data_IF_358679882264
#
_entry.id   IF_358679882264
#
_cell.length_a   1.000
_cell.length_b   1.000
_cell.length_c   1.000
_cell.angle_alpha   90.00
_cell.angle_beta   90.00
_cell.angle_gamma   90.00
#
_symmetry.space_group_name_H-M   'P 1'
#
loop_
_entity.id
_entity.type
_entity.pdbx_description
1 polymer ?
#
# COMPACT_ATOMS: atom_id res chain seq x y z
N UNK A 1 -12.16 -5.69 -9.78
CA UNK A 1 -12.10 -6.43 -9.14
C UNK A 1 -12.15 -6.90 -7.50
N UNK A 2 -12.94 -7.29 -6.63
CA UNK A 2 -12.48 -7.50 -4.98
C UNK A 2 -11.52 -8.37 -4.79
N UNK A 3 -10.25 -8.50 -4.28
CA UNK A 3 -9.41 -9.42 -4.06
C UNK A 3 -8.87 -8.88 -2.18
N UNK A 4 -8.43 -9.66 -1.72
CA UNK A 4 -7.43 -9.44 -0.26
C UNK A 4 -6.29 -9.55 -1.08
N UNK A 5 -5.51 -8.20 -0.54
CA UNK A 5 -4.21 -7.51 -1.32
C UNK A 5 -3.13 -7.52 0.46
N UNK A 6 -2.47 -7.40 -0.14
CA UNK A 6 -1.18 -7.24 0.64
C UNK A 6 -0.67 -5.50 0.04
N UNK A 7 -0.75 -4.28 1.04
CA UNK A 7 -0.18 -3.18 0.68
C UNK A 7 0.35 -2.63 1.02
N UNK A 8 1.86 -1.74 0.94
CA UNK A 8 2.40 -0.71 1.37
C UNK A 8 1.43 0.78 1.12
N UNK A 9 1.42 1.59 2.06
CA UNK A 9 0.95 2.87 1.74
C UNK A 9 1.49 3.41 2.73
N UNK A 10 1.58 4.85 1.84
CA UNK A 10 2.60 5.93 2.20
C UNK A 10 1.49 7.11 2.48
N UNK A 11 1.47 7.69 3.47
CA UNK A 11 0.61 8.65 4.06
C UNK A 11 1.25 10.07 4.16
N UNK A 12 0.85 11.12 3.39
CA UNK A 12 1.81 13.02 4.26
C UNK A 12 0.20 13.30 5.01
N UNK A 13 0.81 13.72 5.98
CA UNK A 13 -0.42 14.12 6.86
C UNK A 13 -1.55 13.81 6.53
N UNK A 14 -1.85 12.11 7.01
CA UNK A 14 -2.75 11.42 7.30
C UNK A 14 -3.50 11.12 5.70
N UNK A 15 -3.21 12.16 4.31
CA UNK A 15 -3.60 11.48 3.78
C UNK A 15 -2.77 10.10 2.75
N UNK A 16 -3.79 9.24 1.89
CA UNK A 16 -2.97 7.96 1.30
C UNK A 16 -2.56 8.95 -0.14
N UNK A 17 -1.01 8.89 -0.10
CA UNK A 17 -0.62 9.83 -1.06
C UNK A 17 -0.29 8.60 -2.41
N UNK A 18 0.51 7.33 -1.55
CA UNK A 18 0.91 6.50 -2.41
C UNK A 18 0.51 5.10 -1.94
N UNK A 19 0.44 4.26 -2.85
CA UNK A 19 0.33 2.79 -2.42
C UNK A 19 0.78 2.08 -3.46
N UNK A 20 1.52 0.35 -2.78
CA UNK A 20 2.18 -0.39 -3.59
C UNK A 20 1.81 -1.73 -2.97
N UNK A 21 1.15 -2.67 -3.80
CA UNK A 21 0.90 -4.04 -3.59
C UNK A 21 1.74 -5.12 -3.52
N UNK A 22 1.66 -6.12 -2.60
CA UNK A 22 3.02 -7.03 -2.65
C UNK A 22 2.90 -7.86 -2.20
N UNK A 23 3.77 -9.53 -2.95
CA UNK A 23 3.06 -10.36 -2.47
C UNK A 23 3.17 -10.87 -1.24
N UNK A 24 3.46 -10.39 -0.35
CA UNK A 24 3.26 -10.82 1.83
C UNK A 24 3.60 -10.01 2.19
N UNK A 25 3.47 -10.07 3.53
CA UNK A 25 3.50 -9.22 4.82
C UNK A 25 4.90 -8.72 5.08
N UNK A 26 5.58 -10.22 5.14
CA UNK A 26 6.94 -10.55 5.14
C UNK A 26 7.84 -8.90 4.53
N UNK A 27 7.32 -9.11 2.93
CA UNK A 27 7.61 -8.08 1.99
C UNK A 27 7.30 -6.87 2.30
N UNK A 28 6.41 -6.61 2.52
CA UNK A 28 5.52 -5.44 2.94
C UNK A 28 6.59 -4.53 4.33
N UNK A 29 6.79 -5.31 5.40
CA UNK A 29 7.32 -4.74 6.65
C UNK A 29 8.75 -4.65 6.28
N UNK A 30 9.37 -5.40 5.38
CA UNK A 30 10.57 -5.15 4.69
C UNK A 30 10.85 -3.49 4.10
N UNK A 31 10.14 -3.92 3.43
CA UNK A 31 9.80 -2.04 2.55
C UNK A 31 9.40 -0.97 3.67
N UNK A 32 9.20 -1.21 4.31
CA UNK A 32 8.46 -0.39 5.18
C UNK A 32 9.40 0.18 6.23
N UNK A 33 10.74 -0.72 6.47
CA UNK A 33 11.49 -0.46 7.53
C UNK A 33 12.69 0.29 6.83
N UNK A 34 12.69 0.35 5.22
CA UNK A 34 13.47 0.51 4.27
C UNK A 34 13.06 2.24 3.92
N UNK A 35 12.36 2.36 4.12
CA UNK A 35 10.85 3.35 3.30
C UNK A 35 11.00 4.52 4.88
N UNK A 36 11.03 4.00 5.87
CA UNK A 36 11.46 4.54 7.03
C UNK A 36 12.58 5.35 7.34
N UNK A 37 13.80 4.69 6.94
CA UNK A 37 15.04 4.59 7.08
C UNK A 37 15.13 6.63 6.94
N UNK A 38 14.86 7.16 6.29
CA UNK A 38 14.80 8.24 5.69
C UNK A 38 13.58 9.46 6.52
N UNK A 39 13.82 9.58 7.33
CA UNK A 39 12.81 10.71 7.82
C UNK A 39 12.49 11.66 7.12
N UNK A 40 11.29 12.00 7.28
CA UNK A 40 10.39 12.77 6.75
C UNK A 40 9.29 13.42 7.35
N UNK A 41 9.51 14.72 7.76
CA UNK A 41 8.13 15.10 8.65
C UNK A 41 6.53 14.81 7.82
N UNK A 42 5.62 14.51 8.67
CA UNK A 42 4.28 14.12 8.20
C UNK A 42 4.43 13.10 7.35
N UNK A 43 5.38 12.56 6.76
CA UNK A 43 5.21 11.38 6.26
C UNK A 43 5.51 9.83 6.94
N UNK A 44 4.15 8.96 6.47
CA UNK A 44 4.02 7.29 7.45
C UNK A 44 3.95 6.29 6.42
N UNK A 45 4.24 5.50 6.81
CA UNK A 45 4.24 4.37 6.05
C UNK A 45 3.43 3.30 6.79
N UNK A 46 2.48 2.58 6.24
CA UNK A 46 1.83 1.76 7.02
C UNK A 46 1.74 0.06 6.04
N UNK A 47 1.68 -1.19 6.44
CA UNK A 47 1.41 -2.08 5.72
C UNK A 47 -0.24 -2.57 6.10
N UNK A 48 -1.08 -3.20 5.40
CA UNK A 48 -2.42 -3.54 5.50
C UNK A 48 -2.47 -4.80 5.01
N UNK A 49 -3.07 -5.76 5.07
CA UNK A 49 -3.87 -6.39 4.78
C UNK A 49 -5.78 -6.66 4.50
N UNK A 50 -6.12 -6.05 3.84
CA UNK A 50 -7.40 -5.95 3.50
C UNK A 50 -7.98 -6.44 2.14
N UNK A 51 -9.23 -6.09 1.83
CA UNK A 51 -9.86 -6.57 0.75
C UNK A 51 -9.57 -4.99 0.35
N UNK A 52 -9.37 -5.27 -1.27
CA UNK A 52 -9.54 -4.19 -2.04
C UNK A 52 -10.15 -4.03 -3.26
N UNK A 53 -10.22 -3.07 -3.75
CA UNK A 53 -11.06 -3.00 -5.39
C UNK A 53 -9.92 -2.57 -5.79
N UNK A 54 -9.62 -3.55 -7.02
CA UNK A 54 -8.27 -3.57 -7.88
C UNK A 54 -9.26 -3.29 -9.21
N UNK A 55 -8.08 -2.77 -10.09
CA UNK A 55 -8.00 -2.40 -11.51
C UNK A 55 -6.82 -2.93 -11.91
N UNK A 56 -7.43 -3.44 -13.29
CA UNK A 56 -5.95 -3.91 -14.08
C UNK A 56 -5.68 -2.68 -15.10
N UNK A 57 -4.44 -2.05 -15.01
CA UNK A 57 -3.71 -1.13 -15.77
C UNK A 57 -3.43 -1.78 -17.09
N UNK A 58 -3.40 -1.27 -18.42
CA UNK A 58 -3.05 -1.39 -19.60
C UNK A 58 -1.67 -2.20 -20.02
N UNK A 59 -0.74 -2.04 -18.95
CA UNK A 59 0.00 -2.44 -18.90
C UNK A 59 0.37 -4.02 -17.86
N UNK A 60 -0.88 -4.61 -17.78
CA UNK A 60 -1.04 -5.33 -16.65
C UNK A 60 -0.41 -4.94 -15.42
N UNK A 61 -0.16 -4.01 -14.91
CA UNK A 61 0.10 -3.65 -13.52
C UNK A 61 -1.13 -3.64 -12.76
N UNK A 62 -1.70 -3.83 -11.39
CA UNK A 62 -2.43 -3.54 -10.72
C UNK A 62 -2.62 -2.83 -9.91
N UNK A 63 -3.96 -2.05 -9.90
CA UNK A 63 -4.17 -0.51 -8.89
C UNK A 63 -5.13 -0.83 -7.84
N UNK A 64 -5.10 -0.42 -6.68
CA UNK A 64 -5.94 -0.40 -5.90
C UNK A 64 -6.46 1.22 -5.95
N UNK A 65 -7.58 0.86 -6.15
CA UNK A 65 -8.63 1.64 -6.37
C UNK A 65 -9.70 2.53 -4.97
N UNK A 66 -9.97 1.29 -4.24
CA UNK A 66 -10.55 1.51 -3.57
C UNK A 66 -10.07 0.22 -1.85
N UNK A 67 -10.12 1.06 -0.89
CA UNK A 67 -9.77 0.11 0.05
C UNK A 67 -10.86 0.19 0.96
N UNK A 68 -11.09 -1.34 1.54
CA UNK A 68 -12.68 -2.08 1.94
C UNK A 68 -12.02 -2.22 3.49
N UNK A 69 -12.44 -1.53 4.57
CA UNK A 69 -11.58 -1.80 5.50
C UNK A 69 -13.04 -2.04 6.58
N UNK A 70 -13.51 -3.09 6.87
CA UNK A 70 -13.94 -3.83 7.83
C UNK A 70 -13.50 -3.94 9.32
#
# INVERSE_FOLDING_TARGET
>A
MVETVVALLMFINNEIKEHRIQDSMGLCLRGKRTAERQYSEGVKYQCIKSKAEIELNIDGSKTIKALILE
#
